data_IF_491953629144
#
_entry.id   IF_491953629144
#
_cell.length_a   1.000
_cell.length_b   1.000
_cell.length_c   1.000
_cell.angle_alpha   90.00
_cell.angle_beta   90.00
_cell.angle_gamma   90.00
#
_symmetry.space_group_name_H-M   'P 1'
#
loop_
_entity.id
_entity.type
_entity.pdbx_description
1 polymer ?
#
# COMPACT_ATOMS: atom_id res chain seq x y z
N UNK A 1 -12.40 -4.34 -7.52
CA UNK A 1 -11.20 -3.28 -8.27
C UNK A 1 -11.07 -2.22 -7.59
N UNK A 2 -9.84 -2.42 -6.98
CA UNK A 2 -9.52 -1.21 -6.47
C UNK A 2 -8.67 0.38 -7.21
N UNK A 3 -9.40 1.70 -6.56
CA UNK A 3 -8.73 2.81 -7.22
C UNK A 3 -8.31 3.73 -6.12
N UNK A 4 -7.24 4.91 -6.75
CA UNK A 4 -6.33 5.21 -6.46
C UNK A 4 -7.04 6.64 -6.34
N UNK A 5 -6.75 7.12 -5.12
CA UNK A 5 -6.98 9.10 -4.53
C UNK A 5 -5.97 9.98 -4.14
N UNK A 6 -5.39 10.17 -4.72
CA UNK A 6 -4.23 11.48 -4.24
C UNK A 6 -5.04 12.59 -3.45
N UNK A 7 -4.62 12.73 -2.10
CA UNK A 7 -5.33 13.74 -1.63
C UNK A 7 -3.24 14.47 -0.87
N UNK A 8 -3.61 16.15 -0.17
CA UNK A 8 -3.24 16.74 -0.15
C UNK A 8 -3.92 16.84 1.52
N UNK A 9 -2.72 16.66 2.79
CA UNK A 9 -3.17 16.94 4.19
C UNK A 9 -2.88 18.58 4.31
N UNK A 10 -3.75 19.01 5.71
CA UNK A 10 -3.71 20.23 5.89
C UNK A 10 -1.95 20.81 5.86
N UNK A 11 -1.16 20.12 6.10
CA UNK A 11 0.25 20.58 6.34
C UNK A 11 0.92 20.46 4.94
N UNK A 12 0.24 20.41 3.79
CA UNK A 12 0.47 20.55 2.35
C UNK A 12 1.39 18.94 1.87
N UNK A 13 1.68 18.33 2.98
CA UNK A 13 2.29 16.82 2.57
C UNK A 13 0.76 16.36 1.65
N UNK A 14 1.22 15.70 0.45
CA UNK A 14 0.40 15.08 0.01
C UNK A 14 0.92 13.53 0.13
N UNK A 15 -0.26 12.45 -0.43
CA UNK A 15 -0.61 10.88 0.06
C UNK A 15 -1.60 10.68 -0.84
N UNK A 16 -1.39 9.37 -1.01
CA UNK A 16 -2.31 8.58 -2.25
C UNK A 16 -3.25 7.45 -1.06
N UNK A 17 -4.61 7.71 -1.19
CA UNK A 17 -5.42 6.88 -0.49
C UNK A 17 -5.46 5.54 -1.59
N UNK A 18 -5.69 4.62 -1.40
CA UNK A 18 -6.35 3.21 -2.07
C UNK A 18 -7.63 2.88 -1.68
N UNK A 19 -8.97 2.83 -2.23
CA UNK A 19 -10.02 2.60 -1.95
C UNK A 19 -10.01 1.21 -2.70
N UNK A 20 -11.02 0.25 -1.52
CA UNK A 20 -11.09 -0.93 -2.23
C UNK A 20 -12.74 -1.48 -1.12
N UNK A 21 -13.04 -2.89 -1.59
CA UNK A 21 -14.06 -2.90 -1.34
C UNK A 21 -13.55 -4.56 -0.12
N UNK A 22 -13.60 -4.58 0.84
CA UNK A 22 -13.69 -5.60 1.59
C UNK A 22 -14.03 -5.98 2.44
N UNK A 23 -15.06 -7.22 2.34
CA UNK A 23 -16.26 -7.89 3.01
C UNK A 23 -17.14 -7.05 2.82
N UNK A 24 -17.71 -6.86 1.64
CA UNK A 24 -18.76 -5.71 1.03
C UNK A 24 -18.60 -4.92 1.52
N UNK A 25 -18.01 -3.89 1.83
CA UNK A 25 -17.97 -2.83 3.13
C UNK A 25 -16.85 -1.89 1.75
N UNK A 26 -16.91 -0.73 1.56
CA UNK A 26 -16.23 -0.11 0.31
C UNK A 26 -15.04 0.86 2.25
N UNK A 27 -13.99 0.69 1.75
CA UNK A 27 -12.74 0.45 3.13
C UNK A 27 -11.52 1.84 2.02
N UNK A 28 -10.61 2.36 2.99
CA UNK A 28 -9.28 2.56 2.39
C UNK A 28 -8.07 2.51 3.33
N UNK A 29 -7.18 2.47 2.53
CA UNK A 29 -5.66 2.28 3.18
C UNK A 29 -4.64 3.89 2.38
N UNK A 30 -4.37 4.66 3.21
CA UNK A 30 -3.47 5.74 2.77
C UNK A 30 -1.88 5.46 2.74
N UNK A 31 -1.57 6.08 2.29
CA UNK A 31 -0.11 5.93 1.67
C UNK A 31 0.75 6.90 1.43
N UNK A 32 2.16 7.34 1.91
CA UNK A 32 2.59 8.36 1.65
C UNK A 32 3.22 8.16 0.38
N UNK A 33 3.68 7.22 0.28
CA UNK A 33 4.71 6.56 -1.26
C UNK A 33 3.43 6.41 -2.12
N UNK A 34 3.66 6.95 -3.50
CA UNK A 34 2.50 6.67 -4.62
C UNK A 34 3.30 5.45 -5.41
N UNK A 35 4.09 5.07 -4.98
CA UNK A 35 4.91 3.73 -5.75
C UNK A 35 4.12 2.21 -4.70
N UNK A 36 3.82 2.84 -3.34
CA UNK A 36 3.64 1.76 -2.48
C UNK A 36 1.94 1.41 -2.60
N UNK A 37 1.30 2.62 -2.94
CA UNK A 37 0.06 2.97 -3.57
C UNK A 37 -0.13 1.73 -4.79
N UNK A 38 0.42 2.00 -5.50
CA UNK A 38 0.25 1.40 -6.68
C UNK A 38 0.53 -0.02 -6.65
N UNK A 39 1.88 -0.40 -5.43
CA UNK A 39 1.92 -2.18 -5.40
C UNK A 39 0.54 -2.54 -4.57
N UNK A 40 0.23 -1.59 -3.67
CA UNK A 40 -0.66 -2.10 -2.69
C UNK A 40 -1.86 -2.55 -3.84
N UNK A 41 -2.31 -1.57 -4.79
CA UNK A 41 -3.32 -1.24 -5.34
C UNK A 41 -3.43 -2.51 -6.72
N UNK A 42 -2.03 -2.98 -6.65
CA UNK A 42 -2.13 -3.72 -8.24
C UNK A 42 -2.00 -5.56 -7.25
N UNK A 43 -1.95 -5.66 -6.19
CA UNK A 43 -1.84 -7.15 -5.58
C UNK A 43 -3.58 -7.02 -4.70
N UNK A 44 -4.22 -5.89 -4.85
CA UNK A 44 -5.93 -5.67 -4.00
C UNK A 44 -6.57 -5.97 -5.71
N UNK A 45 -6.10 -6.06 -6.56
CA UNK A 45 -6.95 -6.46 -8.00
C UNK A 45 -6.61 -7.63 -8.32
N UNK A 46 -5.12 -8.49 -8.03
CA UNK A 46 -5.38 -9.38 -8.62
C UNK A 46 -5.27 -10.76 -7.10
N UNK A 47 -5.24 -10.53 -6.27
CA UNK A 47 -5.17 -11.54 -5.55
C UNK A 47 -6.50 -10.90 -4.25
N UNK A 48 -7.24 -9.77 -4.33
CA UNK A 48 -8.38 -9.31 -3.31
C UNK A 48 -7.70 -8.94 -2.40
N UNK A 49 -8.51 -8.21 -1.63
CA UNK A 49 -7.78 -7.20 -0.86
C UNK A 49 -7.80 -7.44 0.87
N UNK A 50 -8.18 -8.65 1.12
CA UNK A 50 -7.98 -9.84 2.36
C UNK A 50 -6.45 -10.25 1.92
N UNK A 51 -5.90 -10.96 1.00
CA UNK A 51 -4.48 -11.06 0.59
C UNK A 51 -3.38 -9.46 0.89
N UNK A 52 -4.28 -8.42 0.13
CA UNK A 52 -3.16 -7.54 0.00
C UNK A 52 -3.27 -7.25 1.39
N UNK A 53 -4.20 -7.25 2.39
CA UNK A 53 -3.84 -6.50 4.08
C UNK A 53 -3.45 -7.26 4.41
N UNK A 54 -3.30 -8.99 4.21
CA UNK A 54 -2.08 -9.76 5.24
C UNK A 54 -0.51 -9.69 4.37
N UNK A 55 -0.24 -8.91 3.24
CA UNK A 55 1.17 -8.99 2.82
C UNK A 55 1.47 -7.51 3.80
N UNK A 56 0.88 -6.83 3.24
CA UNK A 56 0.77 -5.33 3.86
C UNK A 56 0.75 -5.22 5.63
N UNK A 57 0.34 -6.03 6.42
CA UNK A 57 0.29 -6.32 7.83
C UNK A 57 1.60 -7.27 8.59
N UNK A 58 2.00 -8.13 7.39
CA UNK A 58 3.33 -8.69 7.52
C UNK A 58 4.40 -7.82 7.67
N UNK A 59 4.53 -7.09 6.19
CA UNK A 59 5.20 -6.29 5.78
C UNK A 59 5.46 -4.76 6.52
N UNK A 60 4.66 -4.90 7.84
CA UNK A 60 4.53 -3.50 8.57
C UNK A 60 4.84 -3.95 9.98
N UNK A 61 6.40 -4.11 10.43
CA UNK A 61 6.21 -4.38 12.07
C UNK A 61 5.65 -3.09 12.85
N UNK A 62 5.18 -3.76 13.92
CA UNK A 62 3.57 -2.86 14.43
C UNK A 62 4.27 -1.71 14.98
N UNK A 63 4.38 -0.58 14.40
CA UNK A 63 4.32 0.73 15.45
C UNK A 63 3.96 1.66 14.27
N UNK A 64 2.62 2.56 13.41
CA UNK A 64 2.78 3.55 13.57
C UNK A 64 3.55 4.33 12.38
N UNK A 65 4.44 3.93 11.83
CA UNK A 65 5.40 4.44 10.59
C UNK A 65 5.13 4.19 9.33
N UNK A 66 5.22 5.14 8.49
CA UNK A 66 5.16 5.45 7.48
C UNK A 66 6.47 5.15 6.69
N UNK A 67 6.32 4.28 5.84
CA UNK A 67 7.14 3.27 5.32
C UNK A 67 8.56 3.97 4.26
N UNK A 68 8.78 5.09 4.98
CA UNK A 68 10.54 5.72 4.50
C UNK A 68 11.27 4.86 4.93
N UNK A 69 10.73 3.84 5.46
CA UNK A 69 12.33 2.59 5.93
C UNK A 69 12.61 1.68 5.09
N UNK A 70 11.54 1.20 4.04
CA UNK A 70 11.49 -0.18 3.68
C UNK A 70 12.40 -0.25 2.46
N UNK A 71 12.98 0.86 1.59
CA UNK A 71 13.58 0.53 0.29
C UNK A 71 14.72 0.36 0.39
N UNK A 72 15.53 -0.04 1.52
CA UNK A 72 16.96 -0.64 1.73
C UNK A 72 16.96 -2.41 2.06
N UNK A 73 15.83 -3.21 1.93
CA UNK A 73 15.62 -4.37 2.76
C UNK A 73 14.59 -5.37 1.75
N UNK A 74 14.27 -5.00 0.36
CA UNK A 74 13.25 -5.36 -0.42
C UNK A 74 13.30 -5.95 -1.92
N UNK A 75 13.99 -4.74 -2.14
CA UNK A 75 14.82 -4.88 -3.51
C UNK A 75 15.73 -6.36 -4.33
N UNK A 76 15.95 -6.85 -2.63
CA UNK A 76 17.15 -8.02 -2.91
C UNK A 76 16.31 -9.06 -3.25
N UNK A 77 14.99 -9.15 -2.73
CA UNK A 77 14.10 -10.11 -3.16
C UNK A 77 13.48 -10.43 -4.40
N UNK A 78 13.23 -9.81 -5.37
CA UNK A 78 12.67 -9.70 -6.24
C UNK A 78 13.38 -9.63 -7.39
N UNK A 79 14.77 -9.23 -7.54
CA UNK A 79 15.40 -8.70 -8.64
C UNK A 79 16.57 -9.89 -8.81
N UNK A 80 16.17 -11.27 -8.71
CA UNK A 80 16.00 -12.63 -9.17
C UNK A 80 15.65 -12.35 -10.77
N UNK A 81 16.09 -11.74 -11.59
CA UNK A 81 16.72 -11.62 -12.95
C UNK A 81 18.23 -11.37 -13.08
N UNK A 82 18.44 -12.86 -13.76
CA UNK A 82 20.12 -12.76 -14.31
C UNK A 82 20.46 -11.60 -15.35
#
# INVERSE_FOLDING_TARGET
MASLRTRQRKDGTVYTSVLYVHQGKQTSSSFNDHTEALRFQDVCNRLGPAEALRIWEAATPGDGHTVASFIDGHLDVLSGVE
#
